data_IF_970819325239
#
_entry.id   IF_970819325239
#
_cell.length_a   1.000
_cell.length_b   1.000
_cell.length_c   1.000
_cell.angle_alpha   90.00
_cell.angle_beta   90.00
_cell.angle_gamma   90.00
#
_symmetry.space_group_name_H-M   'P 1'
#
loop_
_entity.id
_entity.type
_entity.pdbx_description
1 polymer ?
#
# COMPACT_ATOMS: atom_id res chain seq x y z
N UNK A 1 3.38 -3.06 -16.48
CA UNK A 1 2.81 -1.39 -16.55
C UNK A 1 2.50 -1.07 -14.81
N UNK A 2 3.08 -0.39 -14.62
CA UNK A 2 2.65 0.12 -12.61
C UNK A 2 1.28 0.54 -12.57
N UNK A 3 0.56 0.07 -11.73
CA UNK A 3 -0.80 0.68 -11.51
C UNK A 3 -0.85 1.88 -10.84
N UNK A 4 -1.57 3.16 -11.10
CA UNK A 4 -1.54 4.01 -10.36
C UNK A 4 -1.93 3.68 -9.16
N UNK A 5 -1.26 4.64 -7.74
CA UNK A 5 -1.87 4.24 -6.59
C UNK A 5 -3.31 4.42 -6.32
N UNK A 6 -4.09 4.01 -5.84
CA UNK A 6 -5.86 4.52 -5.56
C UNK A 6 -5.87 5.47 -4.01
N UNK A 7 -6.37 6.23 -4.41
CA UNK A 7 -7.05 7.04 -3.44
C UNK A 7 -8.34 6.26 -2.08
N UNK A 8 -7.68 5.64 -0.97
CA UNK A 8 -8.05 4.70 -0.43
C UNK A 8 -9.31 5.32 0.71
N UNK A 9 -9.15 6.63 0.93
CA UNK A 9 -10.16 7.51 1.41
C UNK A 9 -11.49 7.79 0.59
N UNK A 10 -12.53 7.10 0.53
CA UNK A 10 -13.65 7.78 -0.12
C UNK A 10 -15.04 7.62 0.17
N UNK A 11 -15.87 7.95 -0.38
CA UNK A 11 -17.55 8.15 0.44
C UNK A 11 -18.10 6.45 0.50
N UNK A 12 -17.41 5.91 -0.28
CA UNK A 12 -17.70 4.26 0.07
C UNK A 12 -17.63 3.15 1.22
N UNK A 13 -16.74 4.17 2.19
CA UNK A 13 -16.76 3.63 3.53
C UNK A 13 -15.28 3.81 3.95
N UNK A 14 -14.48 3.11 5.20
CA UNK A 14 -12.90 2.47 5.30
C UNK A 14 -12.63 1.95 4.24
N UNK A 15 -11.59 1.95 3.68
CA UNK A 15 -10.84 1.09 3.00
C UNK A 15 -10.43 -0.26 3.40
N UNK A 16 -10.72 -1.33 3.01
CA UNK A 16 -10.65 -2.35 3.11
C UNK A 16 -8.72 -2.77 3.03
N UNK A 17 -8.90 -4.43 4.05
CA UNK A 17 -7.46 -4.21 3.99
C UNK A 17 -6.30 -4.52 2.91
N UNK A 18 -7.49 -5.24 1.73
CA UNK A 18 -6.97 -5.11 0.54
C UNK A 18 -6.63 -4.85 -0.24
N UNK A 19 -7.88 -3.38 -0.13
CA UNK A 19 -7.12 -2.24 -0.81
C UNK A 19 -6.25 -1.44 -0.65
N UNK A 20 -5.32 -1.19 0.60
CA UNK A 20 -4.82 -1.33 1.71
C UNK A 20 -3.24 -2.06 1.24
N UNK A 21 -3.80 -3.02 1.28
CA UNK A 21 -2.31 -4.17 0.88
C UNK A 21 -2.00 -3.93 -0.60
N UNK A 22 -2.85 -3.71 -1.75
CA UNK A 22 -2.76 -3.40 -3.12
C UNK A 22 -2.21 -1.94 -3.08
N UNK A 23 -2.24 -1.20 -2.57
CA UNK A 23 -2.12 -0.14 -2.39
C UNK A 23 -0.48 0.14 -2.20
N UNK A 24 -0.10 -0.55 -0.83
CA UNK A 24 1.23 -0.74 -0.49
C UNK A 24 1.95 -1.51 -1.24
N UNK A 25 1.47 -2.64 -1.91
CA UNK A 25 1.98 -3.09 -3.31
C UNK A 25 2.75 -1.87 -4.22
N UNK A 26 1.58 -0.81 -4.75
CA UNK A 26 2.01 -0.58 -5.89
C UNK A 26 3.20 0.70 -5.35
N UNK A 27 2.79 1.21 -4.11
CA UNK A 27 4.11 2.00 -3.79
C UNK A 27 5.49 1.47 -3.60
N UNK A 28 5.80 0.41 -2.90
CA UNK A 28 6.78 -0.46 -3.13
C UNK A 28 7.67 -0.33 -4.69
N UNK A 29 6.10 -0.91 -5.20
CA UNK A 29 6.93 -1.16 -7.07
C UNK A 29 7.53 0.26 -7.73
N UNK A 30 7.11 1.27 -6.81
CA UNK A 30 6.59 2.53 -7.32
C UNK A 30 8.31 3.39 -6.98
N UNK A 31 8.72 2.99 -5.89
CA UNK A 31 9.85 3.51 -4.93
C UNK A 31 10.67 2.83 -5.40
N UNK A 32 10.84 1.24 -4.95
CA UNK A 32 12.18 0.38 -5.56
C UNK A 32 12.43 0.18 -6.97
N UNK A 33 11.66 0.63 -7.57
CA UNK A 33 11.46 0.26 -9.38
C UNK A 33 11.27 -1.21 -9.83
N UNK A 34 11.00 -1.94 -9.15
CA UNK A 34 10.97 -3.19 -8.99
C UNK A 34 9.53 -3.35 -9.55
N UNK A 35 8.96 -4.43 -10.81
CA UNK A 35 8.12 -5.05 -11.33
C UNK A 35 7.50 -5.81 -10.44
N UNK A 36 8.42 -6.69 -10.64
CA UNK A 36 8.87 -8.06 -9.82
C UNK A 36 10.43 -7.86 -8.98
N UNK A 37 10.72 -8.63 -7.73
CA UNK A 37 11.48 -8.71 -7.37
C UNK A 37 12.72 -9.43 -7.77
N UNK A 38 13.91 -10.37 -7.47
CA UNK A 38 14.32 -11.32 -7.45
C UNK A 38 13.98 -12.05 -6.72
N UNK A 39 14.79 -13.15 -6.40
CA UNK A 39 14.67 -14.38 -5.54
C UNK A 39 15.09 -13.76 -3.97
N UNK A 40 16.19 -12.52 -4.53
CA UNK A 40 17.33 -12.26 -3.47
C UNK A 40 16.76 -11.37 -2.83
N UNK A 41 15.63 -10.38 -3.02
CA UNK A 41 15.53 -9.22 -2.60
C UNK A 41 13.50 -9.86 -2.53
N UNK A 42 13.57 -10.54 -2.34
CA UNK A 42 11.77 -11.08 -2.61
C UNK A 42 11.36 -10.36 -0.82
N UNK A 43 11.67 -11.16 -0.03
CA UNK A 43 11.99 -11.16 1.42
C UNK A 43 12.00 -9.63 1.89
N UNK A 44 12.97 -8.77 1.40
CA UNK A 44 13.20 -7.36 1.90
C UNK A 44 11.91 -6.40 0.98
N UNK A 45 11.05 -7.13 -0.09
CA UNK A 45 10.23 -6.26 -0.97
C UNK A 45 9.01 -6.47 -0.32
N UNK A 46 8.85 -8.03 0.27
CA UNK A 46 7.37 -8.05 0.82
C UNK A 46 6.92 -7.58 2.49
N UNK A 47 8.68 -7.59 2.85
CA UNK A 47 8.19 -6.83 4.40
C UNK A 47 8.36 -5.38 4.42
N UNK A 48 8.64 -4.97 3.42
CA UNK A 48 8.46 -3.57 2.77
C UNK A 48 7.16 -3.26 2.65
N UNK A 49 6.25 -4.28 2.07
CA UNK A 49 5.13 -4.32 1.44
C UNK A 49 3.95 -4.09 2.61
N UNK A 50 4.65 -5.25 3.55
CA UNK A 50 3.80 -5.33 5.23
C UNK A 50 3.97 -4.10 5.59
N UNK A 51 4.98 -3.60 6.03
CA UNK A 51 5.25 -2.29 6.84
C UNK A 51 4.47 -1.46 6.29
N UNK A 52 4.26 -0.84 4.98
CA UNK A 52 3.51 -0.24 4.44
C UNK A 52 2.20 -0.37 4.50
N UNK A 53 1.94 -1.41 4.54
CA UNK A 53 0.31 -1.43 4.38
C UNK A 53 -0.15 -1.40 6.30
N UNK A 54 0.61 -1.55 7.20
CA UNK A 54 0.38 -1.38 8.41
C UNK A 54 0.08 0.32 8.86
N UNK A 55 1.58 0.92 8.43
CA UNK A 55 1.01 2.18 8.46
C UNK A 55 0.37 2.64 8.19
N UNK A 56 0.06 2.87 7.14
CA UNK A 56 -1.46 3.20 5.78
C UNK A 56 -2.67 2.56 6.97
N UNK A 57 -2.98 1.54 7.56
CA UNK A 57 -4.08 1.02 7.97
C UNK A 57 -3.93 2.40 9.08
N UNK A 58 -2.87 2.45 9.93
CA UNK A 58 -2.78 3.27 11.34
C UNK A 58 -3.14 4.65 11.12
N UNK A 59 -2.69 5.05 9.64
CA UNK A 59 -2.78 6.52 9.57
C UNK A 59 -4.06 6.37 8.80
N UNK A 60 -5.18 5.22 8.39
CA UNK A 60 -6.54 5.65 7.71
C UNK A 60 -7.47 5.45 8.95
N UNK A 61 -6.90 4.68 10.39
CA UNK A 61 -7.53 4.78 11.33
C UNK A 61 -7.50 6.15 12.26
N UNK A 62 -6.53 6.40 12.33
CA UNK A 62 -5.89 7.86 12.91
C UNK A 62 -6.77 9.27 12.26
N UNK A 63 -6.94 9.36 11.33
CA UNK A 63 -7.30 10.31 10.12
C UNK A 63 -9.24 10.52 10.34
N UNK A 64 -9.50 11.65 10.72
CA UNK A 64 -10.70 11.37 11.16
C UNK A 64 -11.09 12.21 9.81
N UNK A 65 -12.65 11.71 9.18
CA UNK A 65 -13.30 12.04 7.90
C UNK A 65 -12.99 13.07 7.50
N UNK A 66 -12.73 14.14 6.61
CA UNK A 66 -13.35 15.04 6.33
C UNK A 66 -14.25 15.74 6.79
N UNK A 67 -15.21 16.81 7.48
CA UNK A 67 -16.18 16.99 7.10
C UNK A 67 -16.90 18.07 6.29
#
# INVERSE_FOLDING_TARGET
MCRSIKRLRGPDGPASDDEVREASLQYVRKVSGFRAPSRRNEEAFQEAVEEVAEATRRLLDSVTRPR
#
